data_IF_227775662987
#
_entry.id   IF_227775662987
#
_cell.length_a   1.000
_cell.length_b   1.000
_cell.length_c   1.000
_cell.angle_alpha   90.00
_cell.angle_beta   90.00
_cell.angle_gamma   90.00
#
_symmetry.space_group_name_H-M   'P 1'
#
loop_
_entity.id
_entity.type
_entity.pdbx_description
1 polymer ?
#
# COMPACT_ATOMS: atom_id res chain seq x y z
N UNK A 1 -49.07 10.32 -12.31
CA UNK A 1 -48.17 9.90 -13.26
C UNK A 1 -46.90 10.30 -12.95
N UNK A 2 -46.13 9.35 -12.57
CA UNK A 2 -44.53 10.16 -12.58
C UNK A 2 -43.93 8.97 -11.42
N UNK A 3 -43.19 8.29 -12.54
CA UNK A 3 -42.16 7.24 -12.24
C UNK A 3 -40.75 7.78 -12.34
N UNK A 4 -40.48 8.02 -10.51
CA UNK A 4 -39.04 8.76 -10.47
C UNK A 4 -37.94 7.54 -10.73
N UNK A 5 -37.34 7.65 -11.75
CA UNK A 5 -36.33 6.37 -11.96
C UNK A 5 -35.39 6.88 -11.29
N UNK A 6 -34.46 6.10 -10.26
CA UNK A 6 -33.73 6.09 -9.00
C UNK A 6 -32.11 5.61 -9.89
N UNK A 7 -31.63 6.85 -10.45
CA UNK A 7 -30.32 5.98 -10.67
C UNK A 7 -29.37 5.09 -9.71
N UNK A 8 -29.72 4.10 -9.99
CA UNK A 8 -28.65 3.01 -9.13
C UNK A 8 -27.40 3.22 -9.79
N UNK A 9 -27.05 4.01 -8.93
CA UNK A 9 -25.22 3.62 -9.06
C UNK A 9 -24.24 2.63 -9.32
N UNK A 10 -23.77 1.80 -10.56
CA UNK A 10 -23.54 0.51 -10.44
C UNK A 10 -22.42 0.42 -9.98
N UNK A 11 -22.69 -0.40 -8.48
CA UNK A 11 -21.63 -0.62 -7.62
C UNK A 11 -19.57 -1.51 -8.37
N UNK A 12 -18.95 -0.57 -8.47
CA UNK A 12 -17.34 -1.05 -9.03
C UNK A 12 -17.46 -2.18 -8.66
N UNK A 13 -17.44 -3.20 -9.40
CA UNK A 13 -16.99 -4.58 -9.25
C UNK A 13 -17.38 -5.56 -8.03
N UNK A 14 -17.21 -6.84 -7.87
CA UNK A 14 -17.15 -7.69 -6.59
C UNK A 14 -15.96 -7.30 -6.42
N UNK A 15 -15.41 -7.18 -5.22
CA UNK A 15 -14.25 -7.25 -4.16
C UNK A 15 -14.39 -8.06 -3.22
N UNK A 16 -13.16 -8.49 -2.24
CA UNK A 16 -12.56 -9.40 -1.48
C UNK A 16 -11.70 -8.83 -1.11
N UNK A 17 -11.56 -8.28 0.63
CA UNK A 17 -10.23 -7.69 1.30
C UNK A 17 -10.26 -9.33 2.31
N UNK A 18 -9.18 -9.66 2.75
CA UNK A 18 -8.48 -10.45 3.57
C UNK A 18 -7.11 -9.60 4.76
N UNK A 19 -7.50 -9.24 5.94
CA UNK A 19 -6.43 -9.11 6.79
C UNK A 19 -5.68 -10.44 7.04
N UNK A 20 -4.13 -10.28 6.47
CA UNK A 20 -3.70 -11.19 6.93
C UNK A 20 -2.53 -10.33 8.81
N UNK A 21 -2.27 -11.81 9.50
CA UNK A 21 -1.68 -11.24 10.68
C UNK A 21 -0.30 -11.27 10.76
N UNK A 22 0.48 -12.49 11.61
CA UNK A 22 1.75 -12.74 11.59
C UNK A 22 2.36 -13.59 9.81
N UNK A 23 1.70 -14.16 9.43
CA UNK A 23 1.48 -15.14 8.62
C UNK A 23 1.52 -14.49 7.14
N UNK A 24 1.86 -15.46 6.13
CA UNK A 24 0.80 -14.92 5.08
C UNK A 24 -0.28 -16.02 4.65
N UNK A 25 -1.25 -15.36 3.71
CA UNK A 25 -2.39 -16.21 3.76
C UNK A 25 -2.05 -16.89 3.26
N UNK A 26 -2.78 -18.09 2.87
CA UNK A 26 -2.93 -18.77 1.70
C UNK A 26 -2.92 -18.10 0.55
N UNK A 27 -1.90 -18.11 -0.32
CA UNK A 27 -1.93 -16.93 -1.79
C UNK A 27 -2.75 -17.70 -2.92
N UNK A 28 -3.13 -19.16 -3.22
CA UNK A 28 -3.61 -19.96 -4.58
C UNK A 28 -4.70 -20.70 -4.23
N UNK A 29 -5.44 -20.85 -5.02
CA UNK A 29 -6.33 -21.86 -4.56
C UNK A 29 -6.70 -22.97 -6.14
N UNK A 30 -6.25 -24.35 -6.06
CA UNK A 30 -6.15 -25.03 -7.45
C UNK A 30 -5.67 -24.40 -8.35
N UNK A 31 -4.53 -23.86 -7.95
CA UNK A 31 -3.39 -23.43 -9.21
C UNK A 31 -3.78 -21.84 -9.79
N UNK A 32 -5.04 -20.94 -8.73
CA UNK A 32 -5.14 -19.63 -9.34
C UNK A 32 -4.66 -19.01 -8.70
N UNK A 33 -4.31 -17.58 -8.47
CA UNK A 33 -4.36 -16.61 -7.69
C UNK A 33 -5.13 -15.89 -7.20
N UNK A 34 -4.79 -15.96 -5.27
CA UNK A 34 -6.16 -15.48 -4.82
C UNK A 34 -6.51 -14.08 -4.47
N UNK A 35 -5.46 -13.30 -4.60
CA UNK A 35 -5.07 -11.97 -4.79
C UNK A 35 -4.64 -11.23 -6.20
N UNK A 36 -5.07 -9.64 -6.52
CA UNK A 36 -4.91 -9.50 -6.97
C UNK A 36 -3.83 -8.21 -7.32
N UNK A 37 -3.68 -7.62 -5.54
CA UNK A 37 -2.72 -6.48 -5.02
C UNK A 37 -2.76 -7.12 -3.92
N UNK A 38 -1.44 -6.62 -2.81
CA UNK A 38 -0.88 -7.55 -1.79
C UNK A 38 -0.91 -5.24 -1.27
N UNK A 39 -1.80 -5.66 -0.07
CA UNK A 39 -1.42 -3.94 0.29
C UNK A 39 -0.33 -3.80 2.05
N UNK A 40 0.22 -3.62 1.93
CA UNK A 40 1.15 -3.05 3.27
C UNK A 40 0.80 -1.82 3.69
N UNK A 41 0.40 -1.78 5.00
CA UNK A 41 -0.06 -0.57 5.55
C UNK A 41 1.11 0.01 6.26
N UNK A 42 2.35 -0.97 6.17
CA UNK A 42 3.70 -0.71 6.89
C UNK A 42 4.72 -0.83 5.91
N UNK A 43 5.17 -0.57 4.56
CA UNK A 43 6.00 -1.21 3.71
C UNK A 43 7.25 -1.94 4.58
N UNK A 44 7.48 -1.60 5.81
CA UNK A 44 9.16 -2.35 6.53
C UNK A 44 8.27 -3.59 6.89
N UNK A 45 6.77 -3.97 7.25
CA UNK A 45 6.44 -5.23 7.16
C UNK A 45 6.88 -6.25 6.10
N UNK A 46 7.16 -5.98 4.61
CA UNK A 46 7.43 -6.73 3.49
C UNK A 46 9.34 -6.17 3.59
N UNK A 47 9.71 -5.70 3.71
CA UNK A 47 11.40 -5.40 4.16
C UNK A 47 11.99 -6.06 5.37
N UNK A 48 11.31 -5.97 6.16
CA UNK A 48 11.78 -7.02 7.26
C UNK A 48 11.52 -8.57 7.35
N UNK A 49 10.50 -8.47 6.49
CA UNK A 49 9.74 -10.42 5.88
C UNK A 49 11.22 -11.12 6.19
N UNK A 50 10.56 -12.25 6.91
CA UNK A 50 11.68 -13.46 6.62
C UNK A 50 12.44 -13.78 4.97
N UNK A 51 13.06 -14.23 5.21
CA UNK A 51 13.82 -14.30 3.60
C UNK A 51 12.83 -15.77 3.10
N UNK A 52 12.18 -16.76 3.36
CA UNK A 52 11.52 -17.38 2.94
C UNK A 52 9.75 -17.14 2.63
N UNK A 53 9.53 -16.32 3.31
CA UNK A 53 8.15 -15.92 3.47
C UNK A 53 8.28 -14.65 2.14
N UNK A 54 9.22 -13.90 2.24
CA UNK A 54 9.43 -12.86 0.68
C UNK A 54 9.51 -13.41 -0.47
N UNK A 55 10.49 -14.65 -0.45
CA UNK A 55 10.74 -15.48 -1.57
C UNK A 55 9.32 -15.84 -2.17
N UNK A 56 8.24 -16.64 -1.66
CA UNK A 56 7.35 -16.90 -1.77
C UNK A 56 6.27 -16.25 -2.33
N UNK A 57 5.92 -14.70 -1.41
CA UNK A 57 5.55 -14.04 -1.96
C UNK A 57 5.57 -13.02 -3.59
N UNK A 58 7.61 -12.80 -3.70
CA UNK A 58 7.78 -12.54 -4.64
C UNK A 58 7.40 -13.27 -5.99
N UNK A 59 7.29 -14.95 -5.69
CA UNK A 59 7.12 -15.55 -6.89
C UNK A 59 5.50 -15.83 -6.76
N UNK A 60 4.77 -15.75 -6.09
CA UNK A 60 3.82 -15.32 -6.09
C UNK A 60 3.27 -14.17 -7.40
N UNK A 61 3.57 -12.91 -6.67
CA UNK A 61 3.42 -11.86 -7.28
C UNK A 61 3.99 -12.00 -8.63
N UNK A 62 5.21 -12.52 -9.52
CA UNK A 62 5.91 -12.38 -10.44
C UNK A 62 4.63 -13.38 -11.23
N UNK A 63 4.41 -14.89 -10.49
CA UNK A 63 3.46 -16.04 -11.10
C UNK A 63 2.41 -15.07 -11.63
N UNK A 64 1.62 -14.65 -11.11
CA UNK A 64 -0.13 -14.19 -11.55
C UNK A 64 -0.11 -12.74 -11.60
N UNK A 65 1.26 -11.80 -11.66
CA UNK A 65 0.82 -10.41 -12.05
C UNK A 65 0.20 -10.01 -10.90
N UNK A 66 0.35 -9.67 -9.56
CA UNK A 66 -0.10 -9.62 -8.80
C UNK A 66 0.89 -8.21 -8.32
N UNK A 67 0.15 -6.75 -8.27
CA UNK A 67 1.08 -5.48 -7.67
C UNK A 67 1.25 -5.63 -6.47
N UNK A 68 2.22 -5.29 -5.38
CA UNK A 68 2.04 -4.84 -4.55
C UNK A 68 2.20 -3.05 -3.91
N UNK A 69 1.02 -2.87 -2.92
CA UNK A 69 0.92 -1.10 -2.67
C UNK A 69 1.86 -1.36 -1.10
N UNK A 70 2.36 -0.61 -1.24
CA UNK A 70 2.57 -0.13 0.54
C UNK A 70 3.20 1.60 0.77
N UNK A 71 2.78 1.27 2.21
CA UNK A 71 3.15 2.51 2.70
C UNK A 71 4.08 3.06 3.16
N UNK A 72 4.84 4.03 3.39
CA UNK A 72 6.49 4.51 3.80
C UNK A 72 5.51 5.18 5.08
N UNK A 73 5.85 4.88 6.51
CA UNK A 73 5.30 6.26 7.45
C UNK A 73 6.19 7.21 7.32
N UNK A 74 5.55 8.42 7.61
CA UNK A 74 6.33 9.82 7.49
C UNK A 74 7.09 9.23 8.59
N UNK A 75 8.73 9.43 8.69
CA UNK A 75 10.03 9.40 8.87
C UNK A 75 10.21 10.79 9.91
N UNK A 76 10.19 10.79 11.22
CA UNK A 76 10.49 12.49 11.44
C UNK A 76 11.51 12.88 11.14
N UNK A 77 11.99 12.85 9.41
CA UNK A 77 12.40 13.80 9.11
C UNK A 77 12.07 14.97 8.43
N UNK A 78 11.09 15.64 9.64
CA UNK A 78 11.87 17.15 9.89
C UNK A 78 13.07 17.52 9.26
N UNK A 79 13.47 17.52 8.04
CA UNK A 79 14.42 18.69 7.30
C UNK A 79 13.87 19.81 7.45
N UNK A 80 14.10 20.15 8.45
CA UNK A 80 13.86 21.50 9.23
C UNK A 80 15.68 21.97 9.10
N UNK A 81 16.02 22.28 8.06
CA UNK A 81 17.05 23.38 7.35
C UNK A 81 18.14 22.28 7.23
N UNK A 82 17.88 21.13 6.23
CA UNK A 82 19.04 20.44 5.53
C UNK A 82 19.88 21.64 4.91
N UNK A 83 20.89 21.49 4.89
CA UNK A 83 21.81 22.70 4.29
C UNK A 83 22.35 21.15 3.07
N UNK A 84 22.22 21.73 1.90
CA UNK A 84 22.92 21.82 0.46
C UNK A 84 24.13 21.69 0.90
N UNK A 85 25.07 20.22 0.70
CA UNK A 85 26.45 20.09 0.78
C UNK A 85 26.92 20.83 -0.53
N UNK A 86 27.80 21.68 0.14
CA UNK A 86 28.67 23.00 -0.78
C UNK A 86 28.06 23.79 -1.35
N UNK A 87 26.74 24.34 -0.67
CA UNK A 87 26.31 25.91 -0.69
C UNK A 87 25.68 26.37 -0.19
N UNK A 88 25.18 27.46 0.56
CA UNK A 88 24.69 28.18 1.82
C UNK A 88 23.05 28.47 1.39
N UNK A 89 22.55 27.59 0.72
CA UNK A 89 21.22 27.09 0.59
C UNK A 89 20.71 26.26 1.81
N UNK A 90 19.60 26.56 2.75
CA UNK A 90 18.99 25.99 3.57
C UNK A 90 17.69 25.52 2.90
N UNK A 91 17.15 24.41 3.13
CA UNK A 91 16.02 23.69 2.54
C UNK A 91 14.69 23.79 3.71
N UNK A 92 13.75 24.63 3.41
CA UNK A 92 12.55 24.37 4.87
C UNK A 92 11.30 23.74 4.02
N UNK A 93 10.70 23.03 4.75
CA UNK A 93 9.92 22.36 4.17
C UNK A 93 8.46 22.55 5.08
N UNK A 94 7.32 23.57 4.66
CA UNK A 94 6.21 23.80 5.35
C UNK A 94 5.57 22.90 5.73
N UNK A 95 4.88 22.37 6.04
CA UNK A 95 3.58 21.56 6.32
C UNK A 95 3.20 20.69 7.17
N UNK A 96 2.80 21.32 8.34
CA UNK A 96 0.87 21.10 8.95
C UNK A 96 -0.04 22.57 9.05
N UNK A 97 -0.89 22.71 8.71
CA UNK A 97 -1.68 23.72 9.71
C UNK A 97 -2.54 22.65 10.93
N UNK A 98 -2.01 23.24 11.45
CA UNK A 98 -3.36 22.59 12.58
C UNK A 98 -4.38 23.33 12.61
N UNK A 99 -5.43 22.06 12.72
CA UNK A 99 -6.63 23.07 13.07
C UNK A 99 -6.86 23.68 14.49
N UNK A 100 -7.64 25.30 14.08
CA UNK A 100 -7.70 25.42 15.41
C UNK A 100 -9.05 25.49 16.39
#
# INVERSE_FOLDING_TARGET
>A
MGRKHGHQLKQPGRYKVEVAGKSLPVLTNLDKGKYGVIVFENLNKYLNMDKWNRELLDKYCREYSVGIVGFVAPTEETLVGAQMKGFPLLIHNNLRLKHL
#
